data_IF_867172081825
#
_entry.id   IF_867172081825
#
_cell.length_a   1.000
_cell.length_b   1.000
_cell.length_c   1.000
_cell.angle_alpha   90.00
_cell.angle_beta   90.00
_cell.angle_gamma   90.00
#
_symmetry.space_group_name_H-M   'P 1'
#
loop_
_entity.id
_entity.type
_entity.pdbx_description
1 polymer ?
#
# COMPACT_ATOMS: atom_id res chain seq x y z
N UNK A 1 7.89 -13.19 8.92
CA UNK A 1 7.03 -12.65 8.36
C UNK A 1 6.28 -12.74 7.62
N UNK A 2 7.09 -12.30 6.14
CA UNK A 2 6.69 -11.63 4.82
C UNK A 2 6.52 -12.90 4.34
N UNK A 3 6.86 -14.42 4.30
CA UNK A 3 6.61 -15.63 3.85
C UNK A 3 5.05 -15.53 4.23
N UNK A 4 4.92 -15.41 6.10
CA UNK A 4 4.03 -16.26 6.46
C UNK A 4 2.69 -15.45 5.77
N UNK A 5 2.71 -13.91 6.09
CA UNK A 5 1.93 -13.31 5.05
C UNK A 5 1.47 -13.34 3.87
N UNK A 6 2.52 -14.17 2.82
CA UNK A 6 2.18 -14.38 1.66
C UNK A 6 0.96 -15.33 1.71
N UNK A 7 1.64 -16.42 2.67
CA UNK A 7 0.82 -18.04 2.60
C UNK A 7 -0.86 -17.75 3.37
N UNK A 8 -0.66 -16.60 4.31
CA UNK A 8 -2.12 -16.11 4.77
C UNK A 8 -2.80 -15.71 3.71
N UNK A 9 -2.93 -15.06 2.83
CA UNK A 9 -2.77 -13.88 1.70
C UNK A 9 -3.87 -14.90 0.24
N UNK A 10 -3.04 -16.54 0.85
CA UNK A 10 -3.22 -17.69 -0.36
C UNK A 10 -4.53 -18.20 0.41
N UNK A 11 -4.50 -18.74 1.52
CA UNK A 11 -5.33 -19.42 2.45
C UNK A 11 -6.90 -18.22 3.03
N UNK A 12 -6.29 -16.87 2.74
CA UNK A 12 -8.02 -16.42 3.09
C UNK A 12 -8.40 -15.74 2.04
N UNK A 13 -7.68 -16.10 1.02
CA UNK A 13 -8.27 -15.81 -0.95
C UNK A 13 -8.00 -14.44 -0.93
N UNK A 14 -7.41 -13.76 -0.25
CA UNK A 14 -7.22 -12.06 -0.23
C UNK A 14 -7.22 -11.99 -2.35
N UNK A 15 -6.29 -12.73 -2.62
CA UNK A 15 -5.98 -12.66 -4.11
C UNK A 15 -7.41 -12.57 -5.21
N UNK A 16 -8.18 -13.27 -4.65
CA UNK A 16 -9.44 -13.51 -5.30
C UNK A 16 -10.51 -11.77 -5.82
N UNK A 17 -10.29 -10.98 -4.71
CA UNK A 17 -10.41 -9.54 -4.79
C UNK A 17 -8.80 -8.73 -5.33
N UNK A 18 -8.53 -8.86 -4.67
CA UNK A 18 -7.17 -8.08 -4.89
C UNK A 18 -5.87 -8.20 -5.83
N UNK A 19 -6.17 -9.47 -6.23
CA UNK A 19 -5.33 -10.23 -7.71
C UNK A 19 -3.82 -10.98 -6.81
N UNK A 20 -3.25 -11.76 -7.57
CA UNK A 20 -2.38 -11.96 -6.78
C UNK A 20 -0.77 -11.49 -6.87
N UNK A 21 -0.76 -9.96 -7.32
CA UNK A 21 0.39 -8.75 -7.08
C UNK A 21 -0.74 -7.73 -6.34
N UNK A 22 -1.80 -7.93 -5.89
CA UNK A 22 -2.57 -6.66 -5.12
C UNK A 22 -2.86 -5.60 -6.05
N UNK A 23 -3.02 -5.53 -7.34
CA UNK A 23 -3.34 -4.40 -7.83
C UNK A 23 -4.92 -3.95 -7.66
N UNK A 24 -5.61 -5.13 -7.50
CA UNK A 24 -7.07 -4.93 -7.46
C UNK A 24 -7.90 -5.64 -8.54
N UNK A 25 -7.03 -6.48 -9.07
CA UNK A 25 -7.24 -7.24 -10.33
C UNK A 25 -7.62 -8.54 -10.44
N UNK A 26 -8.09 -8.88 -9.55
CA UNK A 26 -8.65 -10.30 -8.97
C UNK A 26 -10.14 -10.69 -9.90
N UNK A 27 -10.25 -11.86 -9.99
CA UNK A 27 -11.33 -12.12 -10.91
C UNK A 27 -12.85 -11.78 -10.20
N UNK A 28 -13.00 -11.11 -9.15
CA UNK A 28 -13.83 -11.24 -8.45
C UNK A 28 -14.39 -9.73 -8.45
N UNK A 29 -13.27 -8.86 -8.81
CA UNK A 29 -12.78 -7.36 -8.76
C UNK A 29 -14.26 -6.21 -9.54
N UNK A 30 -14.70 -7.12 -10.92
CA UNK A 30 -15.07 -6.47 -11.42
C UNK A 30 -17.01 -6.20 -11.03
N UNK A 31 -17.05 -7.12 -9.91
CA UNK A 31 -18.62 -7.59 -9.47
C UNK A 31 -19.12 -6.99 -8.03
N UNK A 32 -18.17 -6.52 -7.20
CA UNK A 32 -18.13 -6.13 -6.09
C UNK A 32 -18.63 -4.46 -6.09
N UNK A 33 -19.42 -4.46 -5.15
CA UNK A 33 -20.58 -3.14 -5.13
C UNK A 33 -20.72 -3.09 -3.62
N UNK A 34 -20.35 -2.38 -2.82
CA UNK A 34 -21.27 -1.42 -1.74
C UNK A 34 -22.50 -2.11 -1.04
N UNK A 35 -23.13 -1.78 0.18
CA UNK A 35 -24.73 -2.25 0.54
C UNK A 35 -25.47 -1.48 -0.12
N UNK A 36 -25.10 -0.34 -0.75
CA UNK A 36 -25.99 0.37 -1.52
C UNK A 36 -26.25 0.48 -3.04
N UNK A 37 -25.52 -0.27 -3.28
CA UNK A 37 -25.42 -1.07 -4.82
C UNK A 37 -24.52 -0.04 -5.92
N UNK A 38 -23.29 0.47 -5.52
CA UNK A 38 -22.33 1.18 -6.00
C UNK A 38 -21.57 0.42 -6.51
N UNK A 39 -20.45 0.38 -7.22
CA UNK A 39 -19.38 -0.87 -7.87
C UNK A 39 -18.15 -0.07 -6.82
N UNK A 40 -17.91 -0.81 -6.00
CA UNK A 40 -16.64 -0.82 -4.89
C UNK A 40 -15.39 -1.45 -5.31
N UNK A 41 -14.53 -0.67 -6.40
CA UNK A 41 -13.34 -1.79 -6.74
C UNK A 41 -12.62 -1.62 -5.42
N UNK A 42 -11.97 -2.88 -5.33
CA UNK A 42 -10.43 -3.15 -4.45
C UNK A 42 -9.71 -1.99 -4.73
N UNK A 43 -8.68 -1.81 -3.69
CA UNK A 43 -7.72 -1.11 -3.49
C UNK A 43 -6.67 -1.48 -4.21
N UNK A 44 -5.78 -0.66 -5.04
CA UNK A 44 -4.86 -1.01 -5.75
C UNK A 44 -3.70 -0.93 -5.02
N UNK A 45 -3.27 -1.84 -3.65
CA UNK A 45 -2.34 -1.99 -2.57
C UNK A 45 -1.06 -1.71 -2.88
N UNK A 46 -0.64 -1.74 -4.07
CA UNK A 46 0.84 -1.27 -4.68
C UNK A 46 1.06 -0.07 -4.84
N UNK A 47 0.03 1.09 -4.74
CA UNK A 47 0.40 2.26 -4.86
C UNK A 47 0.57 2.69 -3.28
N UNK A 48 0.64 1.88 -2.34
CA UNK A 48 0.68 2.34 -0.91
C UNK A 48 -0.42 3.31 -0.73
N UNK A 49 -1.46 4.16 -1.48
CA UNK A 49 -2.47 4.46 -1.02
C UNK A 49 -3.38 3.94 -0.36
N UNK A 50 -3.55 3.87 1.19
CA UNK A 50 -4.56 3.13 1.79
C UNK A 50 -5.72 3.86 2.25
N UNK A 51 -6.42 3.99 2.08
CA UNK A 51 -8.20 4.63 2.57
C UNK A 51 -8.03 5.02 4.11
N UNK A 52 -7.52 3.65 5.08
CA UNK A 52 -7.25 3.77 5.93
C UNK A 52 -6.30 4.47 6.88
N UNK A 53 -4.66 4.54 5.76
CA UNK A 53 -3.38 5.39 6.14
C UNK A 53 -3.08 4.26 6.24
N UNK A 54 -1.29 4.67 5.83
CA UNK A 54 -0.08 3.80 5.06
C UNK A 54 0.71 3.10 6.58
N UNK A 55 0.08 3.39 7.45
CA UNK A 55 0.84 2.48 8.84
C UNK A 55 0.62 1.73 8.91
N UNK A 56 1.40 0.24 8.97
CA UNK A 56 0.81 -1.12 9.07
C UNK A 56 0.27 -1.41 9.82
N UNK A 57 -0.27 -0.81 11.42
CA UNK A 57 -1.14 -0.76 12.13
C UNK A 57 -2.68 -0.23 11.86
N UNK A 58 -2.45 0.94 10.58
CA UNK A 58 -3.95 1.03 9.88
C UNK A 58 -4.77 0.05 9.14
N UNK A 59 -3.58 -0.79 8.48
CA UNK A 59 -3.97 -1.76 7.63
C UNK A 59 -4.28 -3.24 8.45
N UNK A 60 -3.34 -3.44 9.83
CA UNK A 60 -4.00 -4.48 10.91
C UNK A 60 -4.94 -4.22 11.19
N UNK A 61 -5.97 -2.80 11.50
CA UNK A 61 -7.02 -2.57 11.69
C UNK A 61 -8.22 -2.60 10.51
N UNK A 62 -7.63 -2.21 9.36
CA UNK A 62 -9.01 -2.84 8.25
C UNK A 62 -8.71 -4.18 8.07
N UNK A 63 -7.98 -5.09 8.36
CA UNK A 63 -7.90 -6.32 7.77
C UNK A 63 -8.73 -7.20 9.31
N UNK A 64 -8.44 -6.53 10.54
CA UNK A 64 -9.24 -7.01 11.75
C UNK A 64 -10.48 -6.62 11.68
N UNK A 65 -10.63 -5.41 11.29
CA UNK A 65 -12.40 -4.89 11.36
C UNK A 65 -13.23 -5.33 10.01
N UNK A 66 -12.68 -5.32 9.07
CA UNK A 66 -12.92 -5.21 7.71
C UNK A 66 -13.54 -3.55 7.73
N UNK A 67 -14.27 -3.26 6.26
CA UNK A 67 -14.87 -2.18 5.57
C UNK A 67 -16.45 -2.40 5.91
N UNK A 68 -16.76 -1.80 6.88
CA UNK A 68 -18.40 -1.80 6.82
C UNK A 68 -19.10 -1.61 5.51
N UNK A 69 -20.13 -1.35 5.10
CA UNK A 69 -20.59 -0.66 4.05
C UNK A 69 -19.72 -1.66 2.67
N UNK A 70 -18.93 -2.26 3.11
CA UNK A 70 -18.21 -2.73 1.33
C UNK A 70 -17.90 -4.11 1.64
N UNK A 71 -17.48 -4.85 0.23
CA UNK A 71 -17.42 -6.19 0.51
C UNK A 71 -15.84 -6.67 1.07
N UNK A 72 -15.21 -6.11 2.00
CA UNK A 72 -13.86 -6.38 2.77
C UNK A 72 -14.55 -7.17 4.06
N UNK A 73 -14.42 -7.48 4.11
CA UNK A 73 -14.70 -8.57 6.03
C UNK A 73 -13.94 -8.36 6.48
N UNK A 74 -14.10 -8.60 7.88
CA UNK A 74 -13.74 -9.02 9.08
C UNK A 74 -13.02 -10.23 9.05
N UNK A 75 -11.32 -10.07 9.24
CA UNK A 75 -10.57 -11.76 9.37
C UNK A 75 -10.65 -11.51 11.23
N UNK A 76 -11.24 -11.06 12.27
CA UNK A 76 -10.62 -11.24 13.34
C UNK A 76 -10.93 -12.76 14.10
N UNK A 77 -11.90 -13.06 13.28
CA UNK A 77 -12.55 -14.50 14.08
C UNK A 77 -11.92 -16.22 13.49
N UNK A 78 -11.21 -15.15 11.81
CA UNK A 78 -10.55 -16.25 10.88
C UNK A 78 -9.08 -16.49 11.16
N UNK A 79 -8.66 -16.06 11.31
CA UNK A 79 -7.22 -15.68 11.71
C UNK A 79 -6.63 -15.17 13.54
N UNK A 80 -5.92 -15.95 13.76
CA UNK A 80 -4.93 -15.17 14.68
C UNK A 80 -4.79 -14.19 14.97
N UNK A 81 -4.05 -12.89 16.11
CA UNK A 81 -3.31 -11.57 15.77
C UNK A 81 -1.99 -11.88 14.83
N UNK A 82 -1.18 -12.72 15.25
CA UNK A 82 0.15 -12.80 14.50
C UNK A 82 -0.03 -13.38 12.36
N UNK A 83 -1.00 -13.66 12.24
CA UNK A 83 -1.58 -14.07 11.19
C UNK A 83 -1.61 -12.54 10.31
N UNK A 84 -2.45 -11.89 10.99
CA UNK A 84 -3.07 -10.61 10.33
C UNK A 84 -2.15 -9.52 10.43
N UNK A 85 -1.03 -9.93 11.31
CA UNK A 85 0.04 -8.98 11.29
C UNK A 85 1.33 -9.32 10.09
N UNK A 86 1.27 -10.65 10.41
CA UNK A 86 2.05 -11.13 8.82
C UNK A 86 1.35 -10.65 8.27
N UNK A 87 0.27 -10.63 7.43
CA UNK A 87 -0.79 -10.58 6.60
C UNK A 87 -0.55 -8.64 6.34
N UNK A 88 -0.52 -7.42 7.09
CA UNK A 88 -0.31 -6.08 7.01
C UNK A 88 1.13 -6.03 6.77
N UNK A 89 2.47 -6.72 7.63
CA UNK A 89 3.20 -6.40 6.55
C UNK A 89 3.58 -7.08 5.40
N UNK A 90 2.97 -8.39 4.65
CA UNK A 90 2.46 -8.42 3.32
C UNK A 90 1.58 -7.39 2.64
N UNK A 91 1.00 -6.77 2.78
CA UNK A 91 0.71 -5.96 2.27
C UNK A 91 1.33 -4.97 2.46
N UNK A 92 1.88 -4.26 3.50
CA UNK A 92 2.84 -2.82 3.22
C UNK A 92 4.15 -3.40 2.08
N UNK A 93 4.43 -4.73 1.87
CA UNK A 93 5.69 -5.03 1.38
C UNK A 93 5.02 -4.92 -0.13
N UNK A 94 4.17 -5.06 -0.85
CA UNK A 94 3.80 -4.85 -2.06
C UNK A 94 3.91 -3.24 -2.63
N UNK A 95 3.42 -2.45 -1.81
CA UNK A 95 3.78 -1.10 -2.03
C UNK A 95 5.51 -0.56 -1.79
N UNK A 96 6.23 -1.59 -1.12
CA UNK A 96 7.34 -0.69 -0.80
C UNK A 96 8.40 -0.50 -1.93
N UNK A 97 8.44 -0.80 -3.15
CA UNK A 97 8.83 -0.14 -4.42
C UNK A 97 8.46 0.75 -5.13
N UNK A 98 7.09 1.41 -4.89
CA UNK A 98 7.01 2.55 -5.39
C UNK A 98 6.28 4.08 -4.45
N UNK A 99 7.14 4.81 -5.65
CA UNK A 99 7.02 6.78 -4.48
C UNK A 99 5.40 7.18 -4.50
N UNK A 100 5.28 6.92 -3.15
CA UNK A 100 3.79 6.85 -2.68
C UNK A 100 3.26 8.48 -3.67
N UNK A 101 4.17 9.29 -4.12
CA UNK A 101 3.20 10.57 -4.64
C UNK A 101 3.96 10.49 -5.97
N UNK A 102 4.00 9.83 -6.49
CA UNK A 102 4.86 9.32 -8.37
C UNK A 102 3.84 8.51 -8.45
N UNK A 103 3.62 7.22 -7.86
CA UNK A 103 3.91 5.95 -8.02
C UNK A 103 4.76 5.00 -8.82
N UNK A 104 5.70 5.75 -9.49
CA UNK A 104 6.85 5.00 -9.78
C UNK A 104 7.15 4.38 -9.06
N UNK A 105 8.27 3.37 -9.80
CA UNK A 105 9.10 2.17 -9.23
C UNK A 105 10.46 3.34 -8.38
N UNK A 106 10.48 2.93 -7.46
CA UNK A 106 11.89 3.29 -7.22
C UNK A 106 13.15 2.79 -7.15
N UNK A 107 13.81 3.83 -7.95
CA UNK A 107 15.10 3.04 -8.58
C UNK A 107 16.10 2.82 -7.34
N UNK A 108 16.24 1.87 -6.83
CA UNK A 108 17.04 1.06 -5.62
C UNK A 108 18.28 0.27 -6.61
N UNK A 109 19.36 0.68 -5.68
CA UNK A 109 20.43 0.01 -6.80
C UNK A 109 20.52 -1.72 -5.65
N UNK A 110 20.79 -2.33 -6.29
CA UNK A 110 20.79 -4.26 -6.04
C UNK A 110 21.68 -4.16 -4.22
N UNK A 111 22.65 -3.06 -4.49
CA UNK A 111 23.43 -3.17 -3.16
C UNK A 111 22.41 -2.34 -1.97
N UNK A 112 21.84 -1.28 -2.22
CA UNK A 112 21.62 -0.43 -1.24
C UNK A 112 20.10 -1.11 -0.95
N UNK A 113 19.32 -2.29 -1.58
CA UNK A 113 18.66 -3.24 -1.61
C UNK A 113 18.35 -4.83 -0.72
N UNK A 114 19.64 -4.88 -0.81
CA UNK A 114 20.58 -6.37 0.06
C UNK A 114 20.44 -5.51 1.62
N UNK A 115 21.31 -4.25 1.80
CA UNK A 115 21.51 -3.50 3.24
C UNK A 115 20.13 -3.33 3.76
N UNK A 116 19.60 -2.78 3.13
CA UNK A 116 17.91 -2.70 3.69
C UNK A 116 17.10 -4.22 3.79
N UNK A 117 18.14 -5.19 3.67
CA UNK A 117 17.16 -6.49 4.14
C UNK A 117 17.83 -7.03 5.38
N UNK A 118 19.28 -6.01 5.48
CA UNK A 118 20.30 -6.63 6.60
C UNK A 118 19.66 -6.44 8.26
N UNK A 119 19.22 -7.51 8.99
CA UNK A 119 18.53 -6.76 10.08
C UNK A 119 19.91 -6.15 10.66
N UNK A 120 21.36 -6.41 10.81
CA UNK A 120 22.26 -5.43 11.50
C UNK A 120 22.59 -4.32 11.39
N UNK A 121 22.03 -3.88 10.33
CA UNK A 121 21.90 -2.22 9.69
C UNK A 121 21.28 -1.55 9.98
N UNK A 122 21.82 -0.69 11.23
CA UNK A 122 21.42 0.81 11.89
C UNK A 122 21.39 1.64 11.42
N UNK A 123 20.41 2.49 10.83
CA UNK A 123 20.19 3.78 10.59
C UNK A 123 20.08 4.76 11.85
N UNK A 124 20.59 5.80 12.10
CA UNK A 124 20.35 6.78 12.95
C UNK A 124 18.95 7.32 13.27
N UNK A 125 18.17 7.16 12.05
CA UNK A 125 16.75 7.89 12.12
C UNK A 125 15.96 7.05 10.56
N UNK A 126 15.18 7.12 10.48
CA UNK A 126 14.06 6.49 9.65
C UNK A 126 14.88 6.96 7.98
N UNK A 127 14.51 8.07 7.92
CA UNK A 127 14.63 9.55 7.04
C UNK A 127 16.30 8.71 6.31
N UNK A 128 17.08 8.36 6.85
CA UNK A 128 18.20 7.70 6.53
C UNK A 128 18.83 6.63 6.51
N UNK A 129 17.50 5.50 6.56
CA UNK A 129 17.80 4.22 6.11
C UNK A 129 17.98 3.59 4.74
N UNK A 130 17.62 5.01 3.91
CA UNK A 130 18.07 4.63 2.51
C UNK A 130 18.01 6.06 1.87
N UNK A 131 19.24 6.35 1.26
CA UNK A 131 19.05 7.74 0.48
C UNK A 131 19.12 7.68 -1.18
N UNK A 132 17.29 7.68 -1.92
CA UNK A 132 17.66 7.45 -3.28
C UNK A 132 18.65 8.27 -4.01
N UNK A 133 19.15 7.50 -5.03
CA UNK A 133 20.15 8.09 -6.11
C UNK A 133 19.47 9.54 -6.32
N UNK A 134 20.61 10.72 -6.22
CA UNK A 134 20.61 12.14 -6.52
C UNK A 134 20.06 12.32 -7.50
N UNK A 135 20.81 11.20 -9.03
CA UNK A 135 20.61 11.25 -10.09
C UNK A 135 18.99 11.23 -10.69
N UNK A 136 18.31 10.59 -10.24
CA UNK A 136 16.60 10.55 -9.93
C UNK A 136 16.09 11.63 -9.32
N UNK A 137 15.14 12.41 -9.84
CA UNK A 137 14.36 13.82 -9.66
C UNK A 137 13.52 13.13 -8.65
N UNK A 138 13.77 13.35 -7.17
CA UNK A 138 12.51 13.49 -6.33
C UNK A 138 11.48 14.48 -6.82
N UNK A 139 10.57 13.51 -7.13
CA UNK A 139 9.06 13.85 -7.55
C UNK A 139 8.22 14.82 -6.32
N UNK A 140 8.99 15.95 -6.16
CA UNK A 140 8.50 16.70 -5.39
C UNK A 140 7.02 17.00 -5.42
N UNK A 141 6.20 17.58 -4.52
CA UNK A 141 4.61 17.99 -4.71
C UNK A 141 4.42 18.70 -5.98
N UNK A 142 3.08 18.21 -6.61
CA UNK A 142 2.62 18.88 -7.81
C UNK A 142 2.36 20.60 -6.82
N UNK A 143 3.13 21.19 -8.10
CA UNK A 143 3.53 22.63 -7.97
C UNK A 143 1.91 23.71 -7.73
N UNK A 144 1.32 24.10 -7.21
CA UNK A 144 0.21 24.83 -6.93
C UNK A 144 -0.03 25.34 -7.89
N UNK A 145 -1.34 25.07 -8.48
CA UNK A 145 -2.48 25.56 -9.88
C UNK A 145 -2.04 26.96 -9.57
N UNK A 146 -1.14 27.82 -10.78
CA UNK A 146 -0.46 29.18 -10.93
C UNK A 146 -1.77 29.85 -10.61
N UNK A 147 -2.37 31.26 -9.88
CA UNK A 147 -3.33 31.89 -9.98
C UNK A 147 -3.11 33.44 -10.87
N UNK A 148 -3.82 32.52 -11.84
CA UNK A 148 -4.21 33.60 -13.24
C UNK A 148 -4.26 34.88 -12.82
N UNK A 149 -3.45 35.67 -12.54
CA UNK A 149 -3.80 37.30 -12.81
C UNK A 149 -4.72 37.63 -12.89
N UNK A 150 -5.83 38.32 -12.72
CA UNK A 150 -6.81 39.10 -13.39
C UNK A 150 -6.72 40.03 -13.87
N UNK A 151 -7.00 40.58 -15.07
CA UNK A 151 -6.32 41.85 -15.64
C UNK A 151 -7.15 42.92 -15.06
N UNK A 152 -6.27 44.21 -14.25
CA UNK A 152 -6.46 44.99 -14.18
C UNK A 152 -7.63 45.85 -15.05
N UNK A 153 -9.02 45.78 -14.81
CA UNK A 153 -9.45 46.98 -15.20
C UNK A 153 -9.03 48.53 -15.41
N UNK A 154 -9.63 49.28 -16.61
CA UNK A 154 -9.69 50.64 -16.49
C UNK A 154 -8.62 51.09 -16.89
#
# INVERSE_FOLDING_TARGET
MLDRGKEVWQVAKCWECHGQGGKGDGQKAAGLKDDIGFATPPADLTSGQFKSGPAVEDIFRTITTGLSGTPMPSYRDSFPDEDRWALSYFVVALSAYKDPLSLQPLSIKKEARAALNDLELVADKPERAYVPDPSVPASGPPAPPGEKQAPAGG
#
